data_IF_122591751095
#
_entry.id   IF_122591751095
#
_cell.length_a   1.000
_cell.length_b   1.000
_cell.length_c   1.000
_cell.angle_alpha   90.00
_cell.angle_beta   90.00
_cell.angle_gamma   90.00
#
_symmetry.space_group_name_H-M   'P 1'
#
loop_
_entity.id
_entity.type
_entity.pdbx_description
1 polymer ?
#
# COMPACT_ATOMS: atom_id res chain seq x y z
N UNK A 1 17.06 -9.67 45.05
CA UNK A 1 17.63 -9.80 43.94
C UNK A 1 16.32 -9.87 42.93
N UNK A 2 15.51 -9.02 42.42
CA UNK A 2 14.89 -9.11 41.44
C UNK A 2 15.51 -9.22 39.90
N UNK A 3 15.56 -10.18 38.70
CA UNK A 3 15.63 -10.03 37.87
C UNK A 3 14.68 -9.29 36.90
N UNK A 4 14.49 -8.51 36.35
CA UNK A 4 13.42 -7.76 35.77
C UNK A 4 13.91 -8.45 34.28
N UNK A 5 12.94 -9.37 33.97
CA UNK A 5 12.87 -9.88 32.69
C UNK A 5 12.32 -8.68 31.56
N UNK A 6 13.50 -8.44 30.73
CA UNK A 6 12.89 -7.66 30.03
C UNK A 6 11.97 -8.49 28.60
N UNK A 7 10.24 -8.04 28.16
CA UNK A 7 9.67 -8.56 26.78
C UNK A 7 11.22 -8.16 25.97
N UNK A 8 11.58 -9.77 25.26
CA UNK A 8 12.18 -9.80 24.13
C UNK A 8 10.75 -9.20 22.91
N UNK A 9 10.93 -8.27 21.88
CA UNK A 9 10.24 -7.68 20.99
C UNK A 9 10.13 -8.75 20.15
N UNK A 10 8.38 -9.52 20.17
CA UNK A 10 8.14 -10.67 19.30
C UNK A 10 8.42 -9.74 18.14
N UNK A 11 8.89 -9.98 17.40
CA UNK A 11 8.52 -9.49 15.71
C UNK A 11 7.57 -9.87 15.07
N UNK A 12 6.47 -9.32 15.04
CA UNK A 12 5.27 -9.61 14.18
C UNK A 12 5.10 -9.94 13.29
N UNK A 13 5.51 -11.60 13.03
CA UNK A 13 5.46 -12.12 11.49
C UNK A 13 4.44 -12.45 11.19
N UNK A 14 3.60 -11.42 11.01
CA UNK A 14 2.38 -11.30 10.05
C UNK A 14 2.27 -11.47 8.83
N UNK A 15 1.86 -12.67 7.48
CA UNK A 15 2.13 -12.87 6.69
C UNK A 15 1.48 -11.68 5.88
N UNK A 16 2.83 -10.83 5.02
CA UNK A 16 2.18 -9.78 4.17
C UNK A 16 1.51 -10.18 3.23
N UNK A 17 0.69 -9.63 2.57
CA UNK A 17 -0.10 -10.54 1.27
C UNK A 17 0.27 -9.32 0.49
N UNK A 18 1.02 -9.35 -0.53
CA UNK A 18 0.90 -8.32 -1.92
C UNK A 18 -0.09 -8.11 -1.99
N UNK A 19 -1.15 -6.84 -2.31
CA UNK A 19 -2.75 -6.61 -2.73
C UNK A 19 -2.26 -6.78 -4.83
N UNK A 20 -3.62 -7.17 -4.82
CA UNK A 20 -3.43 -7.11 -7.02
C UNK A 20 -2.56 -6.47 -7.42
N UNK A 21 -1.25 -7.09 -7.52
CA UNK A 21 0.12 -6.26 -8.31
C UNK A 21 -0.29 -6.54 -9.78
N UNK A 22 -1.11 -7.27 -10.63
CA UNK A 22 -1.41 -7.41 -11.80
C UNK A 22 -2.33 -5.80 -12.11
N UNK A 23 -3.08 -5.46 -11.26
CA UNK A 23 -3.65 -4.32 -11.28
C UNK A 23 -2.79 -3.37 -10.98
N UNK A 24 -1.92 -3.14 -10.92
CA UNK A 24 -0.66 -2.04 -10.58
C UNK A 24 0.11 -2.22 -11.95
N UNK A 25 0.18 -3.05 -12.07
CA UNK A 25 1.15 -3.15 -13.35
C UNK A 25 0.63 -3.45 -14.89
N UNK A 26 -0.85 -3.73 -15.15
CA UNK A 26 -1.70 -2.74 -15.88
C UNK A 26 -1.47 -1.73 -16.37
N UNK A 27 -1.51 -0.30 -15.10
CA UNK A 27 -1.69 1.01 -15.41
C UNK A 27 -0.04 1.68 -15.41
N UNK A 28 0.88 0.66 -15.28
CA UNK A 28 2.69 1.42 -15.76
C UNK A 28 2.45 0.80 -17.00
N UNK A 29 3.41 1.92 -18.50
CA UNK A 29 4.12 1.28 -19.44
C UNK A 29 5.01 -0.16 -19.18
N UNK A 30 4.24 -0.79 -20.50
CA UNK A 30 4.91 -2.02 -20.90
C UNK A 30 6.14 -2.46 -20.35
N UNK A 31 6.78 -1.56 -21.02
CA UNK A 31 8.42 -1.52 -20.78
C UNK A 31 8.62 -1.71 -19.60
N UNK A 32 8.16 -0.30 -18.80
CA UNK A 32 8.13 -1.23 -17.15
C UNK A 32 7.83 -2.03 -16.98
N UNK A 33 6.55 -2.55 -17.05
CA UNK A 33 5.78 -3.54 -16.58
C UNK A 33 6.69 -5.02 -16.79
N UNK A 34 7.24 -5.40 -17.87
CA UNK A 34 8.12 -6.11 -18.46
C UNK A 34 9.25 -6.00 -17.89
N UNK A 35 10.35 -5.37 -17.10
CA UNK A 35 11.17 -4.68 -16.70
C UNK A 35 10.54 -5.34 -15.28
N UNK A 36 9.96 -5.07 -14.90
CA UNK A 36 9.48 -5.60 -12.94
C UNK A 36 9.21 -6.94 -12.92
N UNK A 37 8.78 -7.42 -14.74
CA UNK A 37 8.61 -9.13 -14.50
C UNK A 37 9.69 -9.97 -14.34
N UNK A 38 10.43 -9.28 -15.53
CA UNK A 38 12.10 -10.02 -15.14
C UNK A 38 12.95 -9.97 -13.79
N UNK A 39 12.35 -8.97 -13.18
CA UNK A 39 13.24 -9.04 -11.56
C UNK A 39 12.39 -9.95 -11.28
N UNK A 40 11.25 -10.31 -11.24
CA UNK A 40 10.18 -11.19 -10.44
C UNK A 40 10.50 -10.98 -8.92
N UNK A 41 10.57 -9.84 -8.21
CA UNK A 41 10.76 -9.95 -6.53
C UNK A 41 9.21 -8.75 -6.35
N UNK A 42 8.40 -9.81 -6.21
CA UNK A 42 6.64 -8.25 -6.67
C UNK A 42 6.58 -8.64 -4.94
N UNK A 43 6.94 -9.73 -4.05
CA UNK A 43 6.69 -9.24 -2.56
C UNK A 43 7.79 -8.33 -1.89
N UNK A 44 8.80 -7.66 -2.52
CA UNK A 44 9.77 -6.86 -1.51
C UNK A 44 9.51 -5.28 -2.72
N UNK A 45 8.97 -5.54 -3.59
CA UNK A 45 8.79 -4.42 -4.39
C UNK A 45 7.59 -3.40 -4.01
N UNK A 46 8.33 -1.78 -3.14
CA UNK A 46 7.32 -0.48 -2.30
C UNK A 46 6.88 0.21 -3.31
N UNK A 47 7.90 0.59 -4.13
CA UNK A 47 7.12 1.55 -5.26
C UNK A 47 8.06 2.09 -6.44
N UNK A 48 7.04 2.22 -7.36
CA UNK A 48 7.93 2.32 -8.77
C UNK A 48 8.04 4.20 -9.06
N UNK A 49 8.89 4.80 -9.50
CA UNK A 49 8.93 6.35 -9.94
C UNK A 49 9.48 6.22 -11.19
N UNK A 50 8.39 7.55 -11.98
CA UNK A 50 8.44 7.85 -13.02
C UNK A 50 8.58 9.13 -13.19
N UNK A 51 9.59 9.92 -12.94
CA UNK A 51 9.85 11.40 -13.36
C UNK A 51 10.56 11.81 -14.42
N UNK A 52 9.68 12.92 -14.65
CA UNK A 52 9.63 13.33 -16.04
C UNK A 52 11.72 13.65 -16.36
N UNK A 53 12.29 13.03 -17.54
CA UNK A 53 13.56 13.49 -18.37
C UNK A 53 14.50 13.13 -16.97
N UNK A 54 13.82 11.88 -16.14
CA UNK A 54 14.79 10.77 -15.43
C UNK A 54 14.37 9.27 -15.90
N UNK A 55 15.51 8.65 -15.63
CA UNK A 55 15.41 7.07 -15.49
C UNK A 55 14.63 6.80 -14.48
N UNK A 56 13.53 5.89 -14.98
CA UNK A 56 12.49 4.85 -14.11
C UNK A 56 13.29 4.45 -13.05
N UNK A 57 13.03 4.06 -11.68
CA UNK A 57 13.57 3.53 -10.73
C UNK A 57 12.03 2.68 -9.96
N UNK A 58 12.89 1.56 -9.62
CA UNK A 58 11.55 0.57 -8.62
C UNK A 58 12.37 0.39 -7.40
N UNK A 59 11.51 1.20 -6.25
CA UNK A 59 12.01 0.68 -4.72
C UNK A 59 11.38 -0.43 -4.24
N UNK A 60 12.66 -1.53 -3.62
CA UNK A 60 12.45 -2.84 -2.91
C UNK A 60 12.91 -2.89 -1.58
N UNK A 61 12.59 -3.50 -0.71
CA UNK A 61 13.09 -3.67 0.54
C UNK A 61 14.34 -3.55 0.82
N UNK A 62 15.45 -4.09 -0.13
CA UNK A 62 16.83 -4.18 -0.21
C UNK A 62 17.12 -3.37 -1.06
N UNK A 63 16.68 -2.32 -1.70
CA UNK A 63 17.50 -1.05 -2.11
C UNK A 63 16.42 -0.75 -3.42
N UNK A 64 17.41 0.03 -4.22
CA UNK A 64 16.89 0.29 -5.70
C UNK A 64 17.41 0.14 -6.93
N UNK A 65 16.28 -0.18 -8.19
CA UNK A 65 17.04 -0.93 -9.14
C UNK A 65 16.47 0.36 -10.01
N UNK A 66 17.43 0.58 -11.09
CA UNK A 66 17.18 0.85 -12.77
C UNK A 66 15.76 0.22 -13.38
N UNK A 67 15.18 0.43 -13.87
CA UNK A 67 13.71 -0.28 -14.41
C UNK A 67 14.48 0.09 -16.49
N UNK A 68 15.08 0.94 -16.62
CA UNK A 68 15.40 1.35 -17.83
C UNK A 68 16.26 2.08 -18.16
N UNK A 69 17.05 2.52 -19.25
CA UNK A 69 18.26 3.34 -19.09
C UNK A 69 17.61 4.72 -20.39
N UNK A 70 16.55 4.53 -20.38
CA UNK A 70 15.46 5.72 -21.23
C UNK A 70 14.71 6.60 -20.45
N UNK A 71 14.96 7.66 -20.48
CA UNK A 71 14.68 8.49 -19.15
C UNK A 71 12.97 8.83 -19.91
N UNK A 72 12.26 8.57 -18.71
CA UNK A 72 10.70 9.05 -18.80
C UNK A 72 10.06 10.14 -19.50
N UNK A 73 9.57 10.43 -20.42
CA UNK A 73 8.86 11.40 -21.14
C UNK A 73 7.47 11.59 -20.78
N UNK A 74 6.78 12.55 -21.24
CA UNK A 74 5.13 13.00 -20.75
C UNK A 74 4.34 11.80 -21.62
N UNK A 75 4.68 11.02 -22.70
CA UNK A 75 3.99 9.93 -22.77
C UNK A 75 3.60 8.97 -22.06
N UNK A 76 4.41 8.60 -21.25
CA UNK A 76 4.82 7.60 -20.31
C UNK A 76 3.90 8.04 -19.16
N UNK A 77 3.91 9.02 -18.61
CA UNK A 77 3.44 10.20 -17.71
C UNK A 77 1.66 9.81 -17.76
N UNK A 78 1.70 10.22 -19.59
CA UNK A 78 0.02 10.72 -19.97
C UNK A 78 -0.75 8.65 -19.95
N UNK A 79 0.10 8.09 -20.28
CA UNK A 79 -0.25 6.64 -20.47
C UNK A 79 -0.61 5.88 -19.09
N UNK A 80 0.02 6.22 -17.72
CA UNK A 80 -0.59 5.83 -16.12
C UNK A 80 -1.80 7.09 -16.17
N UNK A 81 -1.50 7.88 -16.37
CA UNK A 81 -2.37 9.19 -15.76
C UNK A 81 -3.97 8.78 -16.42
N UNK A 82 -4.17 8.30 -17.72
CA UNK A 82 -5.02 7.67 -18.84
C UNK A 82 -5.78 6.75 -18.37
N UNK A 83 -5.27 5.90 -17.09
CA UNK A 83 -5.53 4.79 -16.82
C UNK A 83 -5.85 3.93 -15.38
N UNK A 84 -5.78 5.43 -14.78
CA UNK A 84 -6.25 5.90 -12.88
C UNK A 84 -7.30 6.68 -12.90
N UNK A 85 -7.92 6.89 -11.82
CA UNK A 85 -9.07 7.61 -11.67
C UNK A 85 -9.03 9.23 -11.41
N UNK A 86 -9.28 10.28 -10.79
CA UNK A 86 -8.73 11.48 -10.88
C UNK A 86 -8.12 11.87 -9.89
N UNK A 87 -6.88 12.83 -9.34
CA UNK A 87 -6.39 12.69 -8.16
C UNK A 87 -7.23 13.83 -7.47
N UNK A 88 -6.95 13.27 -6.13
CA UNK A 88 -7.73 14.31 -4.91
C UNK A 88 -6.73 15.55 -5.20
N UNK A 89 -7.42 16.31 -4.15
CA UNK A 89 -6.62 17.51 -3.69
C UNK A 89 -4.71 17.47 -2.73
N UNK A 90 -4.96 16.23 -2.40
CA UNK A 90 -3.47 16.12 -2.57
C UNK A 90 -2.48 15.16 -2.91
N UNK A 91 -3.51 15.44 -4.26
CA UNK A 91 -2.54 14.60 -5.70
C UNK A 91 -2.27 13.19 -5.64
N UNK A 92 -3.37 12.64 -4.72
CA UNK A 92 -3.33 11.12 -4.68
C UNK A 92 -4.59 10.43 -5.90
N UNK A 93 -4.07 9.78 -6.09
CA UNK A 93 -5.05 8.65 -6.87
C UNK A 93 -5.36 7.25 -6.23
N UNK A 94 -6.45 6.73 -6.09
CA UNK A 94 -6.32 5.48 -5.60
C UNK A 94 -6.60 4.28 -6.53
N UNK A 95 -6.60 3.27 -6.02
CA UNK A 95 -7.00 2.04 -7.66
C UNK A 95 -7.65 1.58 -7.29
N UNK A 96 -9.34 1.41 -7.68
CA UNK A 96 -10.36 0.44 -7.37
C UNK A 96 -9.88 -0.80 -6.81
N UNK A 97 -10.16 -0.89 -5.82
CA UNK A 97 -10.53 -2.79 -5.13
C UNK A 97 -9.04 -3.08 -4.40
N UNK A 98 -7.59 -2.12 -4.66
CA UNK A 98 -6.59 -2.30 -3.91
C UNK A 98 -6.30 -1.56 -3.54
N UNK A 99 -5.37 -1.91 -2.20
CA UNK A 99 -4.43 -0.68 -1.64
C UNK A 99 -3.68 0.09 -2.57
N UNK A 100 -3.36 0.23 -3.31
CA UNK A 100 -2.35 0.44 -4.49
C UNK A 100 -2.70 2.20 -4.41
N UNK A 101 -1.54 2.85 -4.38
CA UNK A 101 -1.64 4.49 -4.46
C UNK A 101 -1.24 5.34 -5.63
N UNK A 102 -1.03 5.82 -6.43
CA UNK A 102 -0.79 6.78 -7.32
C UNK A 102 -0.29 8.47 -6.68
N UNK A 103 0.71 8.85 -6.44
CA UNK A 103 0.68 10.05 -6.06
C UNK A 103 1.94 10.71 -7.25
N UNK A 104 1.03 12.35 -7.69
CA UNK A 104 1.48 13.12 -8.67
C UNK A 104 2.40 14.03 -8.29
N UNK A 105 3.31 14.56 -8.82
CA UNK A 105 4.26 15.61 -8.73
C UNK A 105 3.34 16.58 -9.58
N UNK A 106 3.30 17.85 -9.51
CA UNK A 106 2.80 18.83 -10.84
C UNK A 106 4.09 20.11 -10.70
N UNK A 107 4.13 20.68 -11.65
CA UNK A 107 4.84 21.87 -12.02
C UNK A 107 3.97 23.04 -11.95
N UNK A 108 4.81 24.22 -11.53
CA UNK A 108 3.98 25.73 -11.39
C UNK A 108 2.97 25.53 -12.39
N UNK A 109 2.73 25.06 -13.65
CA UNK A 109 1.47 25.50 -14.55
C UNK A 109 0.46 24.19 -14.01
N UNK A 110 0.72 23.14 -12.66
CA UNK A 110 -0.67 22.30 -12.69
C UNK A 110 0.03 21.32 -13.67
N UNK A 111 0.98 21.04 -14.47
CA UNK A 111 0.88 19.67 -15.42
C UNK A 111 1.61 18.53 -14.45
N UNK A 112 1.17 17.52 -14.10
CA UNK A 112 1.86 16.34 -14.05
C UNK A 112 3.36 16.12 -14.51
N UNK A 113 4.84 16.19 -13.86
CA UNK A 113 5.73 15.95 -14.24
C UNK A 113 6.53 14.76 -13.27
N UNK A 114 5.96 13.91 -12.43
CA UNK A 114 6.65 12.76 -11.48
C UNK A 114 5.35 12.10 -11.24
N UNK A 115 5.14 10.57 -10.95
CA UNK A 115 4.43 9.76 -10.39
C UNK A 115 5.18 8.46 -9.52
N UNK A 116 4.72 8.59 -8.39
CA UNK A 116 5.02 7.37 -7.63
C UNK A 116 4.00 6.53 -7.19
N UNK A 117 4.36 5.60 -7.89
CA UNK A 117 3.07 4.08 -7.66
C UNK A 117 3.38 3.46 -6.51
N UNK A 118 2.97 3.28 -5.68
CA UNK A 118 3.54 2.71 -4.19
C UNK A 118 2.51 1.14 -4.16
N UNK A 119 3.12 0.12 -4.14
CA UNK A 119 2.46 -1.09 -3.89
C UNK A 119 1.53 -1.38 -2.46
N UNK A 120 0.21 -1.26 -2.49
CA UNK A 120 -0.42 -1.20 -1.22
C UNK A 120 -0.06 -3.18 -0.42
N UNK A 121 -0.26 -3.11 0.60
CA UNK A 121 0.00 -4.43 1.30
C UNK A 121 -0.74 -4.51 2.34
N UNK A 122 -1.91 -5.54 2.17
CA UNK A 122 -2.62 -6.06 3.39
C UNK A 122 -1.55 -6.95 4.38
N UNK A 123 -1.93 -6.56 5.32
CA UNK A 123 -1.04 -7.38 6.63
C UNK A 123 -1.88 -8.25 7.20
N UNK A 124 -2.06 -9.95 7.13
CA UNK A 124 -2.58 -10.78 7.37
C UNK A 124 -1.93 -11.30 8.85
N UNK A 125 -3.05 -12.14 9.72
CA UNK A 125 -3.07 -12.57 11.08
C UNK A 125 -1.96 -12.39 12.25
N UNK A 126 -2.35 -10.39 11.94
CA UNK A 126 -1.92 -9.80 13.73
C UNK A 126 -2.87 -9.86 14.09
N UNK A 127 -4.33 -10.41 13.66
CA UNK A 127 -5.08 -10.65 15.33
C UNK A 127 -5.02 -11.55 16.09
N UNK A 128 -4.28 -12.67 15.82
CA UNK A 128 -3.75 -13.87 16.03
C UNK A 128 -3.94 -13.88 17.65
N UNK A 129 -3.17 -12.09 18.04
CA UNK A 129 -2.60 -12.01 19.48
C UNK A 129 -3.83 -11.58 20.52
N UNK A 130 -4.77 -11.05 19.34
CA UNK A 130 -6.36 -10.68 19.67
C UNK A 130 -7.95 -10.89 19.19
N UNK A 131 -7.28 -11.78 19.25
CA UNK A 131 -8.39 -12.91 18.25
C UNK A 131 -9.09 -12.80 19.34
N UNK A 132 -8.87 -13.65 20.76
CA UNK A 132 -9.81 -13.48 22.13
C UNK A 132 -10.38 -12.11 22.95
N UNK A 133 -9.90 -11.03 22.34
CA UNK A 133 -10.29 -10.01 22.95
C UNK A 133 -11.09 -10.05 21.86
N UNK A 134 -11.39 -10.18 20.26
CA UNK A 134 -12.32 -9.79 19.62
C UNK A 134 -13.64 -10.30 20.00
N UNK A 135 -13.24 -11.56 20.00
CA UNK A 135 -14.32 -12.48 20.27
C UNK A 135 -15.32 -12.52 21.87
N UNK A 136 -14.67 -11.78 22.38
CA UNK A 136 -15.12 -11.73 23.70
C UNK A 136 -16.38 -11.02 23.77
N UNK A 137 -16.50 -10.02 22.66
CA UNK A 137 -17.94 -8.98 22.83
C UNK A 137 -17.72 -7.76 23.48
N UNK A 138 -16.39 -7.70 24.16
CA UNK A 138 -16.26 -6.28 24.53
C UNK A 138 -16.16 -4.84 23.72
N UNK A 139 -16.51 -4.26 24.06
CA UNK A 139 -15.76 -3.34 23.54
C UNK A 139 -14.36 -2.71 23.69
N UNK A 140 -13.31 -2.80 22.44
CA UNK A 140 -12.15 -3.00 22.16
C UNK A 140 -11.43 -0.87 21.42
N UNK A 141 -10.42 -0.13 22.13
CA UNK A 141 -9.92 0.76 21.86
C UNK A 141 -8.72 0.40 21.43
N UNK A 142 -8.49 0.48 19.99
CA UNK A 142 -7.03 0.40 19.80
C UNK A 142 -6.37 2.22 19.86
N UNK A 143 -4.68 2.00 20.30
CA UNK A 143 -4.32 3.17 20.50
C UNK A 143 -3.31 2.62 20.18
N UNK A 144 -2.40 3.83 19.30
CA UNK A 144 -1.14 3.87 19.08
C UNK A 144 -0.52 4.71 18.21
N UNK A 145 0.63 5.07 17.91
CA UNK A 145 1.50 5.97 17.00
C UNK A 145 0.43 5.58 15.20
N UNK A 146 0.74 7.02 14.50
CA UNK A 146 0.35 6.38 13.00
C UNK A 146 1.30 5.31 12.51
N UNK A 147 0.66 4.86 11.52
CA UNK A 147 1.63 3.50 10.57
C UNK A 147 1.75 2.17 11.62
N UNK A 148 1.29 2.05 12.72
CA UNK A 148 1.55 1.10 13.23
C UNK A 148 0.87 -0.31 13.13
N UNK A 149 -0.32 -0.05 12.08
CA UNK A 149 -1.33 -1.00 12.13
C UNK A 149 -2.54 -1.19 12.07
N UNK A 150 -3.15 0.16 13.04
CA UNK A 150 -4.21 0.53 13.76
C UNK A 150 -5.37 -0.02 12.77
N UNK A 151 -5.38 0.33 11.66
CA UNK A 151 -6.34 0.51 10.52
C UNK A 151 -6.23 -1.25 9.99
N UNK A 152 -5.37 -1.53 10.01
CA UNK A 152 -5.00 -3.09 9.00
C UNK A 152 -6.02 -3.82 10.18
N UNK A 153 -5.39 -3.87 11.82
CA UNK A 153 -5.36 -4.46 12.59
C UNK A 153 -7.85 -4.30 12.62
N UNK A 154 -8.28 -3.65 12.55
CA UNK A 154 -9.47 -2.83 12.58
C UNK A 154 -10.10 -3.74 11.38
N UNK A 155 -9.84 -3.80 10.01
CA UNK A 155 -10.10 -4.14 8.95
C UNK A 155 -10.10 -5.85 9.22
N UNK A 156 -9.11 -6.40 9.65
CA UNK A 156 -9.21 -7.79 10.43
C UNK A 156 -10.22 -8.35 10.96
N UNK A 157 -10.45 -7.47 12.03
CA UNK A 157 -11.05 -7.69 13.24
C UNK A 157 -13.19 -7.71 12.66
N UNK A 158 -12.69 -6.79 11.78
CA UNK A 158 -14.52 -6.98 11.31
C UNK A 158 -14.10 -7.49 10.38
N UNK A 159 -13.73 -8.21 9.59
CA UNK A 159 -13.36 -10.03 8.45
C UNK A 159 -13.72 -10.93 9.99
N UNK A 160 -13.45 -10.65 10.42
CA UNK A 160 -13.75 -11.90 11.25
C UNK A 160 -15.13 -12.10 11.85
N UNK A 161 -15.36 -10.79 12.15
CA UNK A 161 -16.63 -10.97 13.16
C UNK A 161 -17.47 -11.17 12.18
N UNK A 162 -17.44 -10.47 11.09
CA UNK A 162 -18.22 -10.85 9.92
C UNK A 162 -18.61 -12.16 9.34
N UNK A 163 -18.04 -12.92 9.97
CA UNK A 163 -18.02 -14.19 9.34
C UNK A 163 -19.31 -14.84 10.82
N UNK A 164 -19.54 -14.58 11.60
CA UNK A 164 -20.53 -15.19 13.17
C UNK A 164 -21.01 -14.03 13.17
N UNK A 165 -21.21 -12.27 12.95
CA UNK A 165 -22.43 -11.72 13.44
C UNK A 165 -22.36 -10.40 12.06
N UNK A 166 -23.42 -9.79 12.20
CA UNK A 166 -23.78 -8.48 11.25
C UNK A 166 -22.64 -7.44 12.01
N UNK A 167 -22.07 -6.66 10.88
CA UNK A 167 -20.70 -6.04 11.30
C UNK A 167 -21.19 -4.41 10.39
N UNK A 168 -21.64 -3.58 11.38
CA UNK A 168 -21.21 -2.00 10.78
C UNK A 168 -20.18 -1.65 11.12
N UNK A 169 -19.58 -0.78 9.69
CA UNK A 169 -18.58 -0.09 9.55
C UNK A 169 -19.31 1.49 9.83
N UNK A 170 -18.32 2.14 10.11
CA UNK A 170 -18.74 3.54 10.70
C UNK A 170 -17.45 4.28 10.79
N UNK A 171 -16.88 5.11 8.80
CA UNK A 171 -15.56 5.38 8.59
C UNK A 171 -15.72 6.53 8.26
N UNK A 172 -15.25 7.48 8.86
CA UNK A 172 -15.59 9.00 8.63
C UNK A 172 -14.33 9.48 7.84
N UNK A 173 -13.04 8.81 7.69
CA UNK A 173 -11.97 8.97 7.13
C UNK A 173 -11.67 8.25 5.67
N UNK A 174 -12.76 7.36 5.48
CA UNK A 174 -12.81 6.11 4.44
C UNK A 174 -11.12 5.72 4.64
N UNK A 175 -10.90 5.74 5.76
CA UNK A 175 -9.66 4.17 5.74
C UNK A 175 -10.03 2.74 5.92
N UNK A 176 -11.01 2.42 6.23
CA UNK A 176 -11.44 0.97 6.31
C UNK A 176 -11.77 0.40 5.15
N UNK A 177 -12.73 0.70 5.05
CA UNK A 177 -14.26 0.40 3.43
C UNK A 177 -13.24 0.58 2.61
N UNK A 178 -12.30 1.77 2.00
CA UNK A 178 -11.85 2.20 0.47
C UNK A 178 -12.75 2.60 -0.37
N UNK A 179 -12.59 3.01 -1.45
CA UNK A 179 -13.45 3.73 -2.01
C UNK A 179 -14.06 2.52 -3.24
#
# INVERSE_FOLDING_TARGET
RRSMITPRSREMTGKRITDNLDAMLNVLPPAITGRLTEINQPDELLEVILDLGRVPTARYVNGEQVLSHTEITHQEIDYVVGRIGAFDTDNRAGMERTLHRISAIRNRLGKIVGLTCRVGRAVYGTTDIVQDLIESGKSLLLLGRPGVGKTTMLREAARILAEKKRVVIVDTSNEIGGD
#
